data_IF_904074371448
#
_entry.id   IF_904074371448
#
_cell.length_a   1.000
_cell.length_b   1.000
_cell.length_c   1.000
_cell.angle_alpha   90.00
_cell.angle_beta   90.00
_cell.angle_gamma   90.00
#
_symmetry.space_group_name_H-M   'P 1'
#
loop_
_entity.id
_entity.type
_entity.pdbx_description
1 polymer ?
#
# COMPACT_ATOMS: atom_id res chain seq x y z
N UNK A 1 26.67 -28.87 -26.19
CA UNK A 1 26.49 -26.85 -25.62
C UNK A 1 25.49 -27.25 -24.59
N UNK A 2 26.29 -27.04 -23.12
CA UNK A 2 25.90 -27.08 -21.82
C UNK A 2 24.63 -26.00 -21.58
N UNK A 3 23.63 -26.11 -21.25
CA UNK A 3 22.58 -24.97 -21.13
C UNK A 3 23.03 -23.71 -20.43
N UNK A 4 22.46 -22.46 -20.91
CA UNK A 4 22.62 -21.54 -20.37
C UNK A 4 21.60 -21.69 -19.27
N UNK A 5 22.26 -21.17 -17.97
CA UNK A 5 21.46 -21.18 -16.63
C UNK A 5 20.62 -20.04 -16.79
N UNK A 6 18.97 -20.50 -17.08
CA UNK A 6 18.14 -19.54 -17.17
C UNK A 6 18.25 -18.74 -15.87
N UNK A 7 19.07 -18.05 -15.17
CA UNK A 7 18.76 -17.19 -14.34
C UNK A 7 17.19 -16.49 -13.92
N UNK A 8 16.15 -16.81 -13.52
CA UNK A 8 14.75 -16.49 -13.12
C UNK A 8 15.38 -15.15 -12.77
N UNK A 9 15.30 -14.17 -13.66
CA UNK A 9 14.92 -12.35 -13.44
C UNK A 9 14.32 -12.07 -12.13
N UNK A 10 14.91 -11.97 -11.31
CA UNK A 10 13.64 -11.14 -10.18
C UNK A 10 13.50 -10.15 -10.24
N UNK A 11 11.72 -10.04 -10.26
CA UNK A 11 11.04 -8.72 -10.48
C UNK A 11 11.69 -7.65 -9.60
N UNK A 12 11.12 -6.44 -10.09
CA UNK A 12 11.40 -5.48 -9.20
C UNK A 12 10.66 -5.27 -7.82
N UNK A 13 11.11 -5.48 -6.69
CA UNK A 13 9.87 -5.08 -5.42
C UNK A 13 10.33 -4.39 -4.25
N UNK A 14 10.84 -2.82 -5.36
CA UNK A 14 10.98 -1.51 -4.34
C UNK A 14 9.77 -1.01 -4.58
N UNK A 15 9.11 0.63 -3.94
CA UNK A 15 8.42 1.43 -4.29
C UNK A 15 8.37 1.99 -5.53
N UNK A 16 7.53 1.73 -5.96
CA UNK A 16 7.07 2.49 -7.43
C UNK A 16 7.72 4.11 -7.31
N UNK A 17 7.12 4.48 -6.65
CA UNK A 17 7.77 6.27 -6.55
C UNK A 17 8.98 6.32 -6.46
N UNK A 18 9.82 5.33 -5.99
CA UNK A 18 11.09 5.69 -5.55
C UNK A 18 11.90 5.43 -7.28
N UNK A 19 10.60 4.15 -7.94
CA UNK A 19 12.08 3.87 -9.34
C UNK A 19 11.37 5.48 -10.22
N UNK A 20 10.37 5.93 -10.26
CA UNK A 20 10.25 7.36 -10.71
C UNK A 20 11.18 8.18 -10.40
N UNK A 21 11.72 8.61 -9.07
CA UNK A 21 12.59 9.14 -8.63
C UNK A 21 13.69 9.15 -9.02
N UNK A 22 14.30 7.80 -9.60
CA UNK A 22 15.71 7.26 -9.86
C UNK A 22 15.44 7.89 -11.28
N UNK A 23 14.62 7.61 -12.72
CA UNK A 23 14.60 8.22 -13.13
C UNK A 23 14.79 9.54 -13.52
N UNK A 24 13.86 10.35 -12.46
CA UNK A 24 14.34 11.93 -12.54
C UNK A 24 15.87 12.29 -12.45
N UNK A 25 16.14 11.98 -11.58
CA UNK A 25 17.77 11.28 -11.32
C UNK A 25 18.49 10.98 -12.03
N UNK A 26 18.10 10.31 -12.91
CA UNK A 26 18.99 10.34 -14.15
C UNK A 26 19.09 11.18 -15.27
N UNK A 27 17.39 11.23 -15.43
CA UNK A 27 17.71 12.34 -16.86
C UNK A 27 18.20 13.55 -16.28
N UNK A 28 18.17 14.12 -15.24
CA UNK A 28 19.06 15.33 -14.52
C UNK A 28 21.00 15.40 -15.44
N UNK A 29 21.03 13.73 -15.01
CA UNK A 29 23.17 13.16 -15.33
C UNK A 29 22.50 11.90 -15.86
N UNK A 30 22.92 11.50 -17.27
CA UNK A 30 22.95 10.29 -17.40
C UNK A 30 24.41 9.63 -17.21
N UNK A 31 24.65 9.00 -15.94
CA UNK A 31 25.85 7.88 -16.41
C UNK A 31 26.15 7.11 -17.28
N UNK A 32 27.78 7.08 -17.75
CA UNK A 32 27.83 6.26 -18.50
C UNK A 32 28.20 4.51 -18.60
N UNK A 33 27.86 4.32 -17.27
CA UNK A 33 27.35 3.23 -16.92
C UNK A 33 26.72 3.21 -15.47
N UNK A 34 25.43 2.17 -15.29
CA UNK A 34 24.44 2.27 -14.76
C UNK A 34 25.47 1.23 -13.61
N UNK A 35 26.10 1.62 -12.07
CA UNK A 35 26.24 0.58 -10.88
C UNK A 35 25.25 1.27 -9.79
N UNK A 36 25.61 0.28 -8.92
CA UNK A 36 25.78 0.74 -7.19
C UNK A 36 26.25 1.88 -6.78
N UNK A 37 27.56 2.65 -7.56
CA UNK A 37 27.91 3.84 -7.80
C UNK A 37 27.32 5.15 -8.02
N UNK A 38 26.35 4.67 -9.30
CA UNK A 38 25.46 5.89 -9.33
C UNK A 38 24.32 6.54 -8.77
N UNK A 39 24.16 5.26 -8.05
CA UNK A 39 23.00 5.73 -6.82
C UNK A 39 23.58 6.66 -5.49
N UNK A 40 24.52 7.44 -5.30
CA UNK A 40 25.03 7.65 -4.23
C UNK A 40 24.44 8.25 -3.05
N UNK A 41 23.46 8.58 -3.61
CA UNK A 41 22.01 9.70 -2.62
C UNK A 41 21.70 8.21 -1.32
N UNK A 42 21.19 7.05 -2.00
CA UNK A 42 20.70 6.21 -2.35
C UNK A 42 21.44 5.16 -0.50
N UNK A 43 20.60 4.55 0.16
CA UNK A 43 21.07 3.08 0.71
C UNK A 43 21.38 2.02 0.02
N UNK A 44 22.62 1.84 0.69
CA UNK A 44 23.56 0.51 -0.39
C UNK A 44 22.33 -0.77 -0.73
N UNK A 45 21.43 -1.23 0.12
CA UNK A 45 20.40 -1.81 -0.35
C UNK A 45 19.33 -1.42 -1.60
N UNK A 46 19.01 -0.19 -1.02
CA UNK A 46 18.11 0.67 -2.56
C UNK A 46 18.48 0.48 -3.57
N UNK A 47 20.03 0.71 -3.61
CA UNK A 47 20.66 0.94 -4.84
C UNK A 47 21.06 -0.36 -5.54
N UNK A 48 20.43 -1.32 -4.91
CA UNK A 48 21.06 -3.01 -6.01
C UNK A 48 19.84 -2.78 -6.35
N UNK A 49 18.17 -2.73 -5.10
CA UNK A 49 16.94 -2.64 -5.98
C UNK A 49 16.76 -2.11 -6.99
N UNK A 50 17.51 -1.07 -6.92
CA UNK A 50 17.33 -0.30 -8.66
C UNK A 50 18.08 -0.90 -9.56
N UNK A 51 19.36 -1.13 -9.24
CA UNK A 51 20.46 -1.63 -10.58
C UNK A 51 19.38 -3.23 -10.82
N UNK A 52 18.85 -4.10 -10.06
CA UNK A 52 18.04 -5.26 -10.48
C UNK A 52 16.83 -4.38 -10.99
N UNK A 53 16.39 -3.99 -10.65
CA UNK A 53 14.98 -2.81 -11.56
C UNK A 53 15.26 -3.10 -12.74
N UNK A 54 16.42 -2.19 -12.87
CA UNK A 54 17.06 -1.71 -14.55
C UNK A 54 17.47 -2.70 -15.48
N UNK A 55 17.77 -3.74 -15.11
CA UNK A 55 18.28 -4.90 -15.21
C UNK A 55 17.08 -5.47 -16.06
N UNK A 56 15.86 -5.81 -14.92
CA UNK A 56 14.94 -6.67 -15.15
C UNK A 56 13.94 -6.01 -16.21
N UNK A 57 14.12 -4.47 -16.23
CA UNK A 57 13.24 -3.79 -17.36
C UNK A 57 13.89 -3.70 -18.92
N UNK A 58 15.04 -4.17 -18.37
CA UNK A 58 15.86 -4.14 -19.68
C UNK A 58 16.15 -2.71 -20.33
N UNK A 59 16.37 -2.29 -19.13
CA UNK A 59 17.02 -0.33 -19.27
C UNK A 59 18.13 -0.42 -19.34
N UNK A 60 18.94 -1.17 -18.82
CA UNK A 60 20.47 -1.22 -18.85
C UNK A 60 20.72 -2.92 -19.75
N UNK A 61 21.96 -2.96 -20.39
CA UNK A 61 22.18 -4.03 -20.83
C UNK A 61 23.02 -5.18 -20.12
N UNK A 62 23.46 -6.14 -19.79
CA UNK A 62 24.84 -7.00 -19.29
C UNK A 62 26.00 -6.39 -18.51
N UNK A 63 26.28 -5.38 -19.88
CA UNK A 63 27.47 -4.75 -18.77
C UNK A 63 27.10 -3.52 -17.89
N UNK A 64 25.62 -3.26 -17.38
CA UNK A 64 25.51 -2.03 -17.28
C UNK A 64 25.36 -0.64 -17.49
N UNK A 65 25.31 -0.75 -19.16
CA UNK A 65 25.16 0.29 -20.04
C UNK A 65 23.80 0.68 -20.19
N UNK A 66 23.50 2.16 -20.34
CA UNK A 66 22.12 2.67 -20.68
C UNK A 66 21.67 2.08 -22.07
N UNK A 67 20.15 1.52 -21.89
CA UNK A 67 19.81 1.27 -23.20
C UNK A 67 18.86 2.65 -24.19
N UNK A 68 19.19 2.97 -25.25
CA UNK A 68 18.36 4.22 -25.69
C UNK A 68 17.13 4.24 -25.12
N UNK A 69 16.25 2.70 -25.16
CA UNK A 69 15.08 3.04 -24.37
C UNK A 69 15.09 3.92 -22.84
N UNK A 70 15.83 3.51 -22.08
CA UNK A 70 16.29 4.49 -20.98
C UNK A 70 16.52 5.77 -21.20
N UNK A 71 17.09 6.07 -22.44
CA UNK A 71 17.50 7.47 -22.34
C UNK A 71 16.09 8.30 -23.03
N UNK A 72 15.09 7.40 -23.48
CA UNK A 72 13.79 8.18 -24.42
C UNK A 72 13.02 8.25 -22.83
N UNK A 73 12.85 6.97 -21.76
CA UNK A 73 11.86 6.84 -20.70
C UNK A 73 12.32 8.37 -19.99
N UNK A 74 13.74 8.61 -19.70
CA UNK A 74 14.10 9.28 -18.61
C UNK A 74 13.54 11.17 -19.13
N UNK A 75 14.13 10.92 -20.39
CA UNK A 75 14.17 12.84 -21.26
C UNK A 75 12.42 12.86 -21.80
N UNK A 76 11.68 12.05 -21.67
CA UNK A 76 10.23 12.30 -22.14
C UNK A 76 9.06 12.20 -20.85
N UNK A 77 9.07 13.20 -20.28
CA UNK A 77 8.35 12.86 -19.14
C UNK A 77 6.79 12.67 -19.49
N UNK A 78 6.49 13.69 -20.69
CA UNK A 78 4.98 13.38 -20.99
C UNK A 78 4.42 12.04 -21.71
N UNK A 79 5.43 11.38 -22.37
CA UNK A 79 5.05 10.57 -22.86
C UNK A 79 5.96 8.95 -22.60
N UNK A 80 6.14 9.18 -20.59
CA UNK A 80 6.89 8.42 -19.39
C UNK A 80 5.42 7.27 -19.84
N UNK A 81 4.28 7.41 -19.66
CA UNK A 81 3.57 6.21 -19.41
C UNK A 81 3.30 5.58 -20.71
N UNK A 82 3.14 5.79 -21.51
CA UNK A 82 2.68 5.06 -22.59
C UNK A 82 4.51 4.32 -22.79
N UNK A 83 5.75 4.71 -22.79
CA UNK A 83 6.40 4.30 -23.34
C UNK A 83 6.35 3.25 -21.96
N UNK A 84 6.69 3.28 -21.14
CA UNK A 84 6.51 2.45 -19.69
C UNK A 84 5.58 1.17 -19.96
N UNK A 85 4.12 1.84 -20.79
CA UNK A 85 3.51 0.52 -20.83
C UNK A 85 3.58 -0.61 -21.97
N UNK A 86 4.64 -0.20 -22.78
CA UNK A 86 5.32 -0.64 -24.02
C UNK A 86 5.97 -1.82 -23.29
N UNK A 87 6.80 -1.03 -22.54
CA UNK A 87 8.32 -2.02 -21.55
C UNK A 87 7.36 -3.05 -20.65
N UNK A 88 6.19 -2.77 -19.95
CA UNK A 88 5.45 -3.63 -19.11
C UNK A 88 5.18 -4.50 -19.73
N UNK A 89 4.78 -4.23 -21.22
CA UNK A 89 3.77 -5.47 -21.56
C UNK A 89 5.61 -6.50 -22.56
N UNK A 90 6.51 -5.89 -22.50
CA UNK A 90 7.82 -6.47 -23.21
C UNK A 90 8.23 -7.25 -22.01
N UNK A 91 8.31 -7.00 -20.59
CA UNK A 91 8.79 -7.18 -19.38
C UNK A 91 7.55 -8.39 -18.80
N UNK A 92 6.44 -7.66 -18.62
CA UNK A 92 5.46 -9.08 -18.18
C UNK A 92 4.47 -9.28 -19.24
N UNK A 93 4.93 -9.70 -19.95
CA UNK A 93 3.71 -9.86 -21.03
C UNK A 93 2.91 -11.31 -20.72
N UNK A 94 3.05 -12.12 -20.15
CA UNK A 94 2.45 -13.06 -19.43
C UNK A 94 1.60 -12.85 -18.40
N UNK A 95 2.07 -12.02 -17.46
CA UNK A 95 1.38 -11.44 -16.57
C UNK A 95 0.43 -11.03 -16.92
N UNK A 96 0.13 -9.50 -17.65
CA UNK A 96 -0.38 -8.71 -18.21
C UNK A 96 -1.67 -9.21 -18.82
N UNK A 97 -1.34 -10.48 -19.73
CA UNK A 97 -2.52 -11.01 -20.68
C UNK A 97 -3.38 -11.72 -19.95
N UNK A 98 -2.55 -12.54 -18.60
CA UNK A 98 -3.49 -13.47 -17.05
C UNK A 98 -4.07 -12.01 -16.85
N UNK A 99 -3.98 -10.74 -16.33
CA UNK A 99 -4.36 -9.69 -15.80
C UNK A 99 -5.71 -9.24 -16.65
N UNK A 100 -5.30 -9.29 -17.96
CA UNK A 100 -6.59 -8.92 -18.96
C UNK A 100 -7.68 -9.28 -18.75
N UNK A 101 -6.99 -11.00 -19.37
CA UNK A 101 -8.28 -12.09 -19.31
C UNK A 101 -9.25 -12.07 -18.20
N UNK A 102 -9.18 -11.16 -17.59
CA UNK A 102 -10.19 -11.23 -16.24
C UNK A 102 -9.73 -12.57 -15.14
N UNK A 103 -8.24 -13.12 -14.80
CA UNK A 103 -8.16 -13.92 -13.85
C UNK A 103 -7.82 -13.27 -12.24
N UNK A 104 -8.64 -14.21 -11.55
CA UNK A 104 -8.81 -13.61 -9.98
C UNK A 104 -7.76 -13.04 -9.23
N UNK A 105 -7.18 -11.99 -8.54
CA UNK A 105 -6.20 -11.69 -8.35
C UNK A 105 -5.47 -12.93 -7.21
N UNK A 106 -5.69 -13.98 -7.08
CA UNK A 106 -4.98 -15.05 -7.34
C UNK A 106 -3.95 -15.68 -8.36
N UNK A 107 -4.58 -15.47 -9.48
CA UNK A 107 -3.87 -15.62 -11.05
C UNK A 107 -2.59 -14.56 -10.70
N UNK A 108 -2.60 -13.32 -10.79
CA UNK A 108 -1.85 -12.44 -10.44
C UNK A 108 -0.66 -12.70 -9.12
N UNK A 109 -1.09 -13.21 -8.12
CA UNK A 109 -0.47 -13.92 -7.01
C UNK A 109 0.52 -14.80 -7.71
N UNK A 110 0.08 -16.08 -8.67
CA UNK A 110 0.72 -17.26 -8.92
C UNK A 110 1.33 -17.24 -10.05
N UNK A 111 1.09 -16.21 -10.79
CA UNK A 111 2.00 -15.92 -11.87
C UNK A 111 3.01 -14.78 -11.48
N UNK A 112 3.10 -14.34 -10.31
CA UNK A 112 4.15 -13.32 -9.63
C UNK A 112 4.50 -14.31 -9.02
N UNK A 113 4.56 -15.61 -8.55
CA UNK A 113 5.05 -16.57 -7.49
C UNK A 113 5.91 -17.10 -8.45
N UNK A 114 5.75 -17.59 -10.26
CA UNK A 114 6.69 -18.22 -10.98
C UNK A 114 8.20 -17.59 -10.62
N UNK A 115 8.09 -16.42 -10.44
CA UNK A 115 9.55 -15.47 -9.84
C UNK A 115 10.14 -16.05 -8.51
N UNK A 116 9.86 -17.22 -8.24
CA UNK A 116 10.46 -17.85 -6.90
C UNK A 116 10.40 -17.10 -5.75
N UNK A 117 9.39 -15.45 -6.12
CA UNK A 117 9.19 -15.06 -4.79
C UNK A 117 8.15 -15.57 -3.65
N UNK A 118 8.59 -15.33 -2.32
CA UNK A 118 7.36 -15.53 -1.39
C UNK A 118 7.85 -14.79 -0.07
N UNK A 119 6.37 -14.57 0.27
CA UNK A 119 6.44 -13.21 1.57
C UNK A 119 6.41 -12.08 1.07
N UNK A 120 6.94 -11.42 2.44
CA UNK A 120 6.99 -10.17 2.16
C UNK A 120 7.90 -9.68 0.59
N UNK A 121 8.47 -10.42 0.37
CA UNK A 121 8.73 -9.87 -1.39
C UNK A 121 8.22 -9.78 -2.55
N UNK A 122 7.25 -10.81 -2.40
CA UNK A 122 6.14 -11.61 -3.27
C UNK A 122 5.41 -9.88 -3.15
N UNK A 123 4.67 -9.81 -2.33
CA UNK A 123 3.89 -8.61 -2.00
C UNK A 123 4.75 -7.22 -2.85
N UNK A 124 5.47 -7.05 -2.45
CA UNK A 124 5.89 -5.60 -2.62
C UNK A 124 6.25 -5.29 -4.59
N UNK A 125 6.46 -6.77 -5.17
CA UNK A 125 6.42 -7.06 -6.41
C UNK A 125 5.19 -6.82 -6.71
N UNK A 126 4.13 -7.58 -6.41
CA UNK A 126 2.76 -6.99 -6.67
C UNK A 126 2.03 -5.57 -6.75
N UNK A 127 2.70 -5.11 -5.30
CA UNK A 127 2.31 -3.70 -4.92
C UNK A 127 2.83 -2.96 -6.66
N UNK A 128 4.49 -3.02 -6.84
CA UNK A 128 5.23 -2.30 -8.02
C UNK A 128 4.48 -2.54 -9.21
N UNK A 129 3.86 -3.42 -9.52
CA UNK A 129 3.51 -4.04 -10.66
C UNK A 129 1.93 -2.95 -11.08
N UNK A 130 1.29 -3.73 -9.51
CA UNK A 130 0.10 -3.14 -9.98
C UNK A 130 -0.05 -1.35 -9.94
N UNK A 131 0.92 -0.88 -9.25
CA UNK A 131 1.20 0.81 -9.32
C UNK A 131 1.92 1.07 -10.45
N UNK A 132 2.60 0.86 -11.71
CA UNK A 132 3.19 0.76 -12.76
C UNK A 132 2.29 0.30 -13.66
N UNK A 133 1.30 -0.72 -13.07
CA UNK A 133 0.03 -0.96 -14.44
C UNK A 133 -0.63 0.79 -14.57
N UNK A 134 -0.95 1.02 -13.04
CA UNK A 134 -2.12 2.31 -12.93
C UNK A 134 -1.54 3.13 -13.50
N UNK A 135 0.13 3.95 -13.09
CA UNK A 135 0.66 4.51 -14.01
C UNK A 135 1.08 4.68 -15.17
N UNK A 136 0.81 3.42 -16.34
CA UNK A 136 1.15 3.18 -17.70
C UNK A 136 -0.27 3.20 -18.52
N UNK A 137 -1.61 3.80 -17.51
CA UNK A 137 -2.63 3.44 -18.01
C UNK A 137 -3.31 2.54 -18.20
N UNK A 138 -3.45 1.29 -17.80
CA UNK A 138 -3.42 -0.09 -17.83
C UNK A 138 -4.76 -0.47 -16.79
N UNK A 139 -5.96 -0.64 -17.06
CA UNK A 139 -6.84 -1.24 -16.67
C UNK A 139 -6.70 -2.56 -15.87
N UNK A 140 -6.50 -1.94 -14.29
CA UNK A 140 -6.23 -3.13 -13.69
C UNK A 140 -7.62 -3.63 -12.93
N UNK A 141 -7.76 -4.79 -12.58
CA UNK A 141 -9.23 -5.43 -11.91
C UNK A 141 -8.69 -5.56 -10.26
N UNK A 142 -7.46 -5.35 -9.96
CA UNK A 142 -6.83 -5.37 -8.54
C UNK A 142 -7.67 -4.05 -7.29
N UNK A 143 -9.06 -4.52 -7.46
CA UNK A 143 -9.03 -3.99 -6.40
C UNK A 143 -8.26 -3.40 -4.98
N UNK A 144 -7.79 -2.80 -4.48
CA UNK A 144 -7.22 -2.82 -3.22
C UNK A 144 -8.10 -2.67 -2.41
N UNK A 145 -7.74 -4.33 -1.76
CA UNK A 145 -8.12 -4.94 -0.95
C UNK A 145 -7.48 -4.50 0.35
N UNK A 146 -8.96 -3.57 1.58
CA UNK A 146 -8.33 -2.94 2.49
C UNK A 146 -7.77 -4.07 3.24
N UNK A 147 -6.08 -3.77 3.13
CA UNK A 147 -5.66 -3.45 4.82
C UNK A 147 -4.72 -2.31 4.91
N UNK A 148 -5.51 -1.76 5.66
CA UNK A 148 -5.33 -0.63 6.74
C UNK A 148 -4.10 -0.97 7.26
N UNK A 149 -2.86 -0.37 6.86
CA UNK A 149 -1.13 0.17 7.76
C UNK A 149 -1.57 -0.09 9.07
N UNK A 150 -1.42 -1.57 9.54
CA UNK A 150 -1.37 -1.57 10.57
C UNK A 150 0.46 -0.48 10.57
N UNK A 151 0.75 0.48 10.80
CA UNK A 151 2.05 1.59 11.23
C UNK A 151 2.16 1.11 12.25
N UNK A 152 3.24 0.12 12.13
CA UNK A 152 4.21 -0.20 13.15
C UNK A 152 5.14 1.57 13.43
N UNK A 153 4.62 2.23 14.31
CA UNK A 153 4.89 2.99 14.74
C UNK A 153 6.34 3.67 15.36
N UNK A 154 7.58 3.12 14.63
CA UNK A 154 8.72 3.54 15.21
C UNK A 154 9.12 4.40 16.41
N UNK A 155 9.02 3.77 17.33
CA UNK A 155 9.57 5.09 18.30
C UNK A 155 10.94 5.36 17.81
N UNK A 156 10.95 7.19 17.70
CA UNK A 156 11.98 7.95 17.26
C UNK A 156 11.69 8.94 16.70
N UNK A 157 11.82 10.04 17.77
CA UNK A 157 11.60 11.42 17.91
C UNK A 157 10.54 12.10 17.25
N UNK A 158 10.04 12.93 18.55
CA UNK A 158 8.65 13.77 18.98
C UNK A 158 9.30 14.81 17.73
N UNK A 159 8.37 15.35 17.39
CA UNK A 159 8.34 17.01 17.36
C UNK A 159 6.85 16.88 17.48
N UNK A 160 6.21 18.35 18.12
CA UNK A 160 4.87 18.40 18.76
C UNK A 160 3.92 18.32 17.34
N UNK A 161 2.91 17.47 17.14
CA UNK A 161 2.22 17.51 16.62
C UNK A 161 1.32 17.30 17.33
N UNK A 162 0.20 18.43 17.34
CA UNK A 162 -1.27 18.45 17.65
C UNK A 162 -1.77 17.33 17.78
N UNK A 163 -2.09 17.17 18.88
CA UNK A 163 -3.03 16.04 19.07
C UNK A 163 -4.37 16.14 19.12
N UNK A 164 -4.66 15.63 17.70
CA UNK A 164 -6.48 16.06 17.59
C UNK A 164 -6.16 13.89 17.53
N UNK A 165 -6.74 14.19 18.75
CA UNK A 165 -7.80 12.86 19.39
C UNK A 165 -8.76 12.45 18.27
N UNK A 166 -8.72 11.18 18.16
CA UNK A 166 -9.86 10.33 17.68
C UNK A 166 -10.95 9.87 18.38
N UNK A 167 -11.87 10.38 19.25
CA UNK A 167 -12.85 9.81 20.47
C UNK A 167 -13.80 8.88 19.21
N UNK A 168 -14.01 7.32 19.63
CA UNK A 168 -14.75 6.60 19.14
C UNK A 168 -15.28 5.63 20.46
N UNK A 169 -16.71 5.80 20.22
CA UNK A 169 -17.36 5.20 21.42
C UNK A 169 -18.60 4.39 20.28
N UNK A 170 -18.62 2.89 20.93
CA UNK A 170 -19.43 1.64 20.13
C UNK A 170 -20.58 1.25 21.38
N UNK A 171 -21.56 1.06 20.90
CA UNK A 171 -22.82 0.74 21.82
C UNK A 171 -23.67 -0.18 21.39
N UNK A 172 -23.44 -0.89 22.01
CA UNK A 172 -24.55 -2.23 21.60
C UNK A 172 -26.17 -1.91 21.22
N UNK A 173 -27.26 -2.34 20.25
CA UNK A 173 -28.42 -1.85 20.52
C UNK A 173 -29.41 -3.08 20.78
N UNK A 174 -30.53 -2.50 21.47
CA UNK A 174 -31.63 -4.13 21.95
C UNK A 174 -32.04 -4.73 20.79
N UNK A 175 -32.34 -4.78 19.35
CA UNK A 175 -31.94 -5.00 18.59
C UNK A 175 -31.40 -6.29 17.88
N UNK A 176 -29.96 -6.42 18.45
CA UNK A 176 -28.61 -7.22 17.89
C UNK A 176 -27.94 -6.10 17.19
N UNK A 177 -27.48 -5.12 16.57
CA UNK A 177 -26.53 -4.54 16.19
C UNK A 177 -26.15 -3.09 16.71
N UNK A 178 -24.74 -3.48 16.34
CA UNK A 178 -23.59 -2.16 17.15
C UNK A 178 -24.00 -0.91 16.22
N UNK A 179 -23.80 -0.02 16.89
CA UNK A 179 -23.36 1.06 16.56
C UNK A 179 -21.82 1.93 16.97
N UNK A 180 -21.40 2.06 15.92
CA UNK A 180 -20.35 3.30 16.69
C UNK A 180 -19.65 4.40 16.26
N UNK A 181 -19.55 5.20 16.65
CA UNK A 181 -19.31 6.62 16.77
C UNK A 181 -18.17 7.29 16.72
N UNK A 182 -17.56 7.37 15.65
CA UNK A 182 -15.91 7.96 15.47
C UNK A 182 -16.01 9.40 14.70
N UNK A 183 -15.82 10.11 16.22
CA UNK A 183 -15.16 11.35 15.46
C UNK A 183 -14.02 12.56 15.60
N UNK A 184 -13.37 12.89 14.56
CA UNK A 184 -12.34 13.80 14.92
C UNK A 184 -12.58 14.89 14.98
N UNK A 185 -12.11 15.10 16.48
CA UNK A 185 -12.85 16.92 16.71
C UNK A 185 -11.89 16.88 17.98
N UNK A 186 -11.02 18.24 18.59
CA UNK A 186 -10.89 19.03 19.15
C UNK A 186 -11.83 19.89 20.11
N UNK A 187 -12.33 19.63 21.25
CA UNK A 187 -13.28 19.78 22.08
C UNK A 187 -12.78 21.72 22.03
N UNK A 188 -11.69 21.94 22.49
CA UNK A 188 -10.96 23.32 22.45
C UNK A 188 -11.10 24.13 21.29
N UNK A 189 -11.64 23.56 19.81
CA UNK A 189 -11.43 24.77 19.01
C UNK A 189 -12.83 24.48 18.11
N UNK A 190 -13.73 23.67 18.57
CA UNK A 190 -15.29 24.28 17.97
C UNK A 190 -16.10 24.74 18.16
N UNK A 191 -16.76 25.47 17.65
CA UNK A 191 -17.93 26.43 18.00
C UNK A 191 -19.05 26.19 18.94
N UNK A 192 -19.16 26.34 19.91
CA UNK A 192 -19.86 26.71 20.86
C UNK A 192 -21.18 25.80 20.77
N UNK A 193 -21.99 26.06 19.57
CA UNK A 193 -23.45 25.28 19.21
C UNK A 193 -23.19 23.88 18.63
N UNK A 194 -21.56 23.67 17.88
CA UNK A 194 -21.01 22.15 17.63
C UNK A 194 -20.99 21.52 19.24
N UNK A 195 -20.20 21.46 19.73
CA UNK A 195 -19.77 21.73 21.33
C UNK A 195 -21.00 20.95 22.03
N UNK A 196 -22.31 21.88 22.01
CA UNK A 196 -23.16 21.51 22.82
C UNK A 196 -23.93 20.10 21.84
N UNK A 197 -24.17 19.88 20.42
CA UNK A 197 -24.60 18.90 20.14
C UNK A 197 -23.64 17.76 20.29
N UNK A 198 -22.21 17.37 20.38
CA UNK A 198 -22.13 16.08 20.43
C UNK A 198 -21.86 16.05 21.65
N UNK A 199 -21.82 16.93 22.69
CA UNK A 199 -21.89 16.41 24.05
C UNK A 199 -23.41 16.03 24.54
N UNK A 200 -24.39 16.54 24.22
CA UNK A 200 -25.66 16.06 23.79
C UNK A 200 -25.80 14.50 23.30
N UNK A 201 -24.98 14.04 22.20
CA UNK A 201 -25.36 12.82 21.60
C UNK A 201 -24.19 11.64 22.56
N UNK A 202 -23.36 12.26 23.09
CA UNK A 202 -22.03 11.25 23.96
C UNK A 202 -23.27 11.08 25.28
N UNK A 203 -24.24 12.08 25.63
CA UNK A 203 -24.75 11.92 27.02
C UNK A 203 -26.05 10.94 26.77
N UNK A 204 -26.65 11.15 25.68
CA UNK A 204 -27.56 9.99 25.25
C UNK A 204 -26.97 8.75 25.00
N UNK A 205 -26.45 8.54 24.53
CA UNK A 205 -25.52 6.76 24.65
C UNK A 205 -24.86 6.74 25.85
N UNK A 206 -24.27 7.49 26.81
CA UNK A 206 -23.74 6.85 27.98
C UNK A 206 -25.56 6.53 28.91
N UNK A 207 -26.53 7.58 28.58
CA UNK A 207 -27.66 7.70 29.43
C UNK A 207 -28.34 5.94 29.11
N UNK A 208 -28.45 5.53 27.45
CA UNK A 208 -28.49 4.48 27.21
C UNK A 208 -27.93 3.15 27.26
N UNK A 209 -26.74 3.40 27.65
CA UNK A 209 -25.70 2.27 28.41
C UNK A 209 -25.93 1.83 29.52
N UNK A 210 -26.28 3.05 30.63
CA UNK A 210 -26.06 2.77 31.87
C UNK A 210 -27.66 2.29 31.92
N UNK A 211 -29.02 2.85 31.35
CA UNK A 211 -30.27 2.19 31.77
C UNK A 211 -30.47 0.67 30.91
N UNK A 212 -29.17 0.29 30.26
CA UNK A 212 -29.10 -1.26 30.11
C UNK A 212 -28.85 -2.25 31.17
N UNK A 213 -27.41 -1.62 31.53
CA UNK A 213 -26.99 -1.97 32.76
C UNK A 213 -27.90 -1.99 34.18
N UNK A 214 -28.62 -1.40 34.57
CA UNK A 214 -29.77 -1.21 35.56
C UNK A 214 -30.51 -2.51 35.23
N UNK A 215 -31.06 -2.90 34.18
CA UNK A 215 -31.88 -3.55 33.61
C UNK A 215 -31.71 -5.23 33.91
N UNK A 216 -30.45 -5.06 33.21
CA UNK A 216 -29.69 -6.61 33.41
C UNK A 216 -29.14 -7.13 34.78
N UNK A 217 -28.87 -5.85 36.03
CA UNK A 217 -29.15 -6.51 36.80
C UNK A 217 -30.44 -7.04 37.84
N UNK A 218 -31.36 -6.19 37.50
CA UNK A 218 -32.89 -6.21 37.91
C UNK A 218 -33.06 -7.93 37.44
N UNK A 219 -33.16 -8.42 36.03
CA UNK A 219 -33.11 -9.51 35.86
C UNK A 219 -32.27 -10.85 36.26
N UNK A 220 -30.97 -10.48 36.24
CA UNK A 220 -30.17 -11.71 37.49
C UNK A 220 -30.48 -11.62 38.69
N UNK A 221 -31.52 -10.74 39.34
CA UNK A 221 -31.73 -10.63 40.90
C UNK A 221 -33.33 -11.25 40.88
N UNK A 222 -34.02 -12.07 39.89
CA UNK A 222 -35.06 -12.75 39.78
C UNK A 222 -34.99 -14.48 39.22
N UNK A 223 -33.62 -14.55 39.26
CA UNK A 223 -33.51 -15.88 38.99
C UNK A 223 -33.03 -16.65 40.07
N UNK A 224 -33.16 -16.19 41.75
CA UNK A 224 -31.95 -16.72 42.69
C UNK A 224 -33.11 -17.51 43.59
N UNK A 225 -34.88 -16.96 43.13
CA UNK A 225 -35.51 -17.34 44.18
C UNK A 225 -36.61 -18.31 43.94
N UNK A 226 -36.04 -19.51 43.25
CA UNK A 226 -36.71 -21.21 43.05
C UNK A 226 -36.91 -22.10 43.88
N UNK A 227 -36.73 -21.93 45.37
CA UNK A 227 -36.70 -23.55 45.73
C UNK A 227 -37.00 -24.33 44.85
N UNK A 228 -36.37 -25.59 44.65
CA UNK A 228 -37.15 -26.65 44.33
C UNK A 228 -37.86 -27.79 45.18
#
# INVERSE_FOLDING_TARGET
MPAANEVVATPPYLPFARFLESLDSIAACLPRQISRATWKRESSYTATLLTNAYSFLRLTDTNGMPTPLLHRLASDRASRPEILRDLLRSAYGEILDAMQNRESPKAVDEVVAHFRLSGATHRKAVSFLSQACRYAGLRILLSPGGRSRVSYTKVGQRLPEAINETTSTTVQLRSGGEITLAGRFNPFTISPEDRKFIFKLVDQLSEYQAARELIEQSESALEDEVPF
#
